data_IF_000453965967
#
_entry.id   IF_000453965967
#
_cell.length_a   1.000
_cell.length_b   1.000
_cell.length_c   1.000
_cell.angle_alpha   90.00
_cell.angle_beta   90.00
_cell.angle_gamma   90.00
#
_symmetry.space_group_name_H-M   'P 1'
#
loop_
_entity.id
_entity.type
_entity.pdbx_description
1 polymer ?
#
# COMPACT_ATOMS: atom_id res chain seq x y z
N UNK A 1 -15.46 -15.15 27.27
CA UNK A 1 -16.34 -14.68 26.08
C UNK A 1 -14.64 -14.16 25.49
N UNK A 2 -14.30 -14.50 24.29
CA UNK A 2 -12.78 -14.10 23.52
C UNK A 2 -13.20 -12.92 22.91
N UNK A 3 -12.99 -12.04 23.10
CA UNK A 3 -12.82 -10.92 22.25
C UNK A 3 -12.08 -10.64 20.78
N UNK A 4 -13.12 -10.84 20.25
CA UNK A 4 -12.25 -10.90 18.51
C UNK A 4 -11.37 -9.61 18.24
N UNK A 5 -10.11 -9.52 18.17
CA UNK A 5 -9.30 -8.70 18.20
C UNK A 5 -10.16 -7.94 16.51
N UNK A 6 -10.48 -6.75 16.99
CA UNK A 6 -10.62 -5.74 15.72
C UNK A 6 -10.04 -5.97 14.51
N UNK A 7 -10.22 -6.86 13.28
CA UNK A 7 -9.54 -7.55 11.84
C UNK A 7 -9.15 -6.13 10.95
N UNK A 8 -7.74 -5.64 11.52
CA UNK A 8 -7.12 -4.38 10.64
C UNK A 8 -7.83 -4.31 9.23
N UNK A 9 -8.29 -3.72 8.89
CA UNK A 9 -8.78 -2.57 7.62
C UNK A 9 -7.93 -2.50 6.64
N UNK A 10 -8.35 -2.21 5.54
CA UNK A 10 -7.24 -2.35 3.91
C UNK A 10 -6.45 -1.13 4.35
N UNK A 11 -7.16 0.46 4.61
CA UNK A 11 -6.45 1.23 4.92
C UNK A 11 -5.68 1.22 5.68
N UNK A 12 -5.55 0.81 6.95
CA UNK A 12 -5.30 0.70 8.12
C UNK A 12 -3.85 -0.21 7.70
N UNK A 13 -3.58 -0.95 6.63
CA UNK A 13 -2.44 -1.54 6.41
C UNK A 13 -2.00 -1.11 5.05
N UNK A 14 -2.28 -0.31 4.35
CA UNK A 14 -1.62 0.90 3.32
C UNK A 14 -1.01 1.94 4.27
N UNK A 15 -1.73 2.41 5.45
CA UNK A 15 -1.24 3.00 6.29
C UNK A 15 0.50 2.98 6.92
N UNK A 16 0.64 1.55 7.38
CA UNK A 16 2.08 0.85 7.64
C UNK A 16 2.68 0.56 6.48
N UNK A 17 2.40 -0.17 5.12
CA UNK A 17 3.04 -0.55 4.17
C UNK A 17 3.83 0.83 3.51
N UNK A 18 3.25 2.58 3.72
CA UNK A 18 3.45 3.30 2.56
C UNK A 18 4.67 3.84 3.28
N UNK A 19 5.01 3.33 4.47
CA UNK A 19 6.07 3.96 5.64
C UNK A 19 7.48 3.21 5.63
N UNK A 20 7.60 2.18 4.51
CA UNK A 20 8.46 1.19 4.08
C UNK A 20 9.13 2.02 2.71
N UNK A 21 10.39 2.06 3.21
CA UNK A 21 10.96 2.46 1.80
C UNK A 21 11.08 1.49 0.79
N UNK A 22 10.34 1.76 -0.76
CA UNK A 22 10.29 0.64 -1.49
C UNK A 22 11.02 0.90 -3.06
N UNK A 23 11.51 2.36 -2.97
CA UNK A 23 11.67 3.07 -4.18
C UNK A 23 12.66 1.73 -5.48
N UNK A 24 12.21 1.87 -6.18
CA UNK A 24 13.06 1.20 -7.32
C UNK A 24 14.12 2.02 -7.93
N UNK A 25 15.35 1.23 -8.21
CA UNK A 25 16.58 1.99 -8.87
C UNK A 25 16.30 1.53 -10.43
N UNK A 26 16.64 2.43 -11.55
CA UNK A 26 16.80 2.53 -12.95
C UNK A 26 18.24 2.14 -13.14
N UNK A 27 17.93 1.53 -14.08
CA UNK A 27 19.40 0.99 -14.87
C UNK A 27 20.08 -0.35 -13.93
N UNK A 28 19.24 -0.79 -13.38
CA UNK A 28 19.93 -1.81 -12.18
C UNK A 28 19.76 -3.49 -13.10
N UNK A 29 20.83 -4.11 -12.57
CA UNK A 29 20.85 -5.78 -13.80
C UNK A 29 19.94 -6.34 -12.33
N UNK A 30 20.17 -6.01 -11.55
CA UNK A 30 19.46 -6.80 -10.06
C UNK A 30 17.96 -6.64 -10.29
N UNK A 31 17.51 -8.04 -9.84
CA UNK A 31 15.97 -8.17 -9.09
C UNK A 31 15.63 -8.57 -7.85
N UNK A 32 15.46 -7.89 -6.87
CA UNK A 32 14.76 -6.34 -7.32
C UNK A 32 15.58 -5.43 -7.61
N UNK A 33 15.64 -4.26 -8.09
CA UNK A 33 16.48 -3.34 -8.36
C UNK A 33 17.20 -2.49 -7.27
N UNK A 34 16.37 -2.57 -6.16
CA UNK A 34 17.00 -2.16 -4.93
C UNK A 34 16.69 -3.61 -3.66
N UNK A 35 17.27 -4.00 -2.76
CA UNK A 35 17.81 -4.65 -1.56
C UNK A 35 16.30 -4.18 -0.49
N UNK A 36 15.99 -3.22 -0.59
CA UNK A 36 15.54 -2.38 0.59
C UNK A 36 13.67 -2.84 -0.04
N UNK A 37 13.56 -3.31 -1.31
CA UNK A 37 12.41 -3.89 -1.45
C UNK A 37 11.91 -5.08 -0.79
N UNK A 38 12.51 -5.78 0.10
CA UNK A 38 12.78 -6.59 0.73
C UNK A 38 12.20 -6.96 2.58
N UNK A 39 12.35 -5.38 2.82
CA UNK A 39 11.48 -4.78 3.89
C UNK A 39 9.99 -5.25 3.85
N UNK A 40 9.63 -4.74 2.73
CA UNK A 40 7.83 -4.93 3.21
C UNK A 40 7.38 -6.10 2.11
N UNK A 41 8.60 -6.71 1.47
CA UNK A 41 8.20 -8.26 0.96
C UNK A 41 8.13 -8.73 2.21
N UNK A 42 8.74 -8.81 3.18
CA UNK A 42 9.26 -9.77 4.47
C UNK A 42 7.83 -9.36 5.24
N UNK A 43 7.56 -8.12 5.14
CA UNK A 43 6.73 -7.83 5.99
C UNK A 43 5.08 -8.71 5.32
N UNK A 44 4.56 -8.40 4.17
CA UNK A 44 3.61 -9.00 3.64
C UNK A 44 3.59 -10.51 3.99
N UNK A 45 4.40 -11.00 3.92
CA UNK A 45 4.90 -12.54 3.79
C UNK A 45 4.23 -12.86 5.26
N UNK A 46 4.42 -12.37 6.11
CA UNK A 46 4.56 -12.40 7.69
C UNK A 46 2.88 -12.78 7.65
N UNK A 47 2.62 -10.84 7.18
CA UNK A 47 1.15 -10.78 7.51
C UNK A 47 -0.28 -11.87 6.50
N UNK A 48 0.51 -12.15 5.71
CA UNK A 48 -0.35 -12.89 4.57
C UNK A 48 -0.61 -14.59 5.75
N UNK A 49 0.58 -15.06 6.42
CA UNK A 49 0.64 -16.13 7.15
C UNK A 49 -0.76 -15.53 8.26
N UNK A 50 -0.26 -14.47 8.91
CA UNK A 50 -1.38 -14.26 10.03
C UNK A 50 -2.55 -13.62 9.70
N UNK A 51 -3.07 -13.41 8.66
CA UNK A 51 -4.41 -13.97 8.08
C UNK A 51 -5.18 -15.35 7.26
N UNK A 52 -4.16 -16.21 7.17
CA UNK A 52 -4.88 -17.36 7.24
C UNK A 52 -3.96 -18.11 5.50
N UNK A 53 -3.50 -16.89 4.65
CA UNK A 53 -3.21 -17.49 3.28
C UNK A 53 -2.08 -18.83 3.64
N UNK A 54 -1.98 -19.56 2.49
CA UNK A 54 -1.01 -20.92 2.63
C UNK A 54 -0.76 -21.11 1.74
N UNK A 55 0.83 -21.36 1.92
CA UNK A 55 1.71 -21.90 0.80
C UNK A 55 2.92 -20.06 0.98
N UNK A 56 2.37 -19.45 1.75
CA UNK A 56 3.17 -18.13 1.57
C UNK A 56 4.62 -18.15 1.85
N UNK A 57 5.33 -18.17 0.83
CA UNK A 57 6.94 -17.75 0.49
C UNK A 57 7.11 -16.58 -0.45
N UNK A 58 8.52 -16.19 -0.46
CA UNK A 58 9.38 -15.04 -0.59
C UNK A 58 10.12 -15.68 -1.36
N UNK A 59 10.49 -15.33 -2.75
CA UNK A 59 11.63 -15.74 -3.69
C UNK A 59 12.80 -14.39 -3.83
N UNK A 60 14.10 -14.86 -4.28
CA UNK A 60 15.25 -14.35 -4.05
C UNK A 60 15.18 -13.00 -5.33
N UNK A 61 14.09 -12.74 -6.47
CA UNK A 61 13.54 -11.42 -6.28
C UNK A 61 12.16 -11.02 -5.83
N UNK A 62 12.35 -10.93 -4.73
CA UNK A 62 11.33 -10.13 -4.14
C UNK A 62 9.64 -10.44 -4.23
N UNK A 63 9.42 -11.65 -4.89
CA UNK A 63 7.94 -11.85 -5.45
C UNK A 63 7.54 -12.44 -3.67
N UNK A 64 6.22 -12.21 -3.73
CA UNK A 64 5.44 -12.27 -2.30
C UNK A 64 4.53 -13.40 -3.32
N UNK A 65 4.41 -14.78 -2.35
CA UNK A 65 3.31 -15.48 -3.44
C UNK A 65 2.76 -16.17 -2.00
N UNK A 66 0.98 -16.46 -2.33
CA UNK A 66 0.24 -17.02 -1.31
C UNK A 66 -0.95 -17.83 -1.94
N UNK A 67 -1.38 -18.77 -1.59
CA UNK A 67 -2.68 -19.19 -1.94
C UNK A 67 -3.80 -19.35 -0.92
N UNK A 68 -4.77 -18.78 -1.53
CA UNK A 68 -6.50 -19.14 -0.94
C UNK A 68 -6.64 -20.45 -1.57
N UNK A 69 -7.47 -21.62 -0.76
CA UNK A 69 -7.84 -22.21 -1.31
C UNK A 69 -9.16 -22.49 -1.57
N UNK A 70 -9.67 -23.00 -2.64
CA UNK A 70 -11.25 -23.18 -3.46
C UNK A 70 -11.91 -22.81 -1.99
N UNK A 71 -13.21 -22.36 -2.06
CA UNK A 71 -14.15 -22.68 -1.42
C UNK A 71 -14.77 -24.11 -1.63
N UNK A 72 -15.22 -24.63 -0.26
CA UNK A 72 -15.60 -26.14 -0.65
C UNK A 72 -16.59 -26.50 -1.57
N UNK A 73 -16.52 -27.37 -2.73
CA UNK A 73 -17.28 -27.82 -3.80
C UNK A 73 -17.27 -26.68 -4.97
N UNK A 74 -16.17 -26.06 -4.49
CA UNK A 74 -15.87 -25.66 -5.95
C UNK A 74 -13.85 -25.90 -6.38
N UNK A 75 -13.46 -26.72 -6.04
CA UNK A 75 -11.91 -26.91 -6.04
C UNK A 75 -11.67 -26.83 -7.06
N UNK A 76 -12.87 -27.54 -8.42
CA UNK A 76 -12.36 -27.73 -10.14
C UNK A 76 -12.61 -26.57 -10.75
N UNK A 77 -12.76 -25.38 -10.30
CA UNK A 77 -13.14 -24.56 -10.78
C UNK A 77 -11.45 -23.41 -10.62
N UNK A 78 -11.70 -22.93 -11.93
CA UNK A 78 -10.22 -22.35 -12.65
C UNK A 78 -9.71 -21.48 -11.18
N UNK A 79 -8.51 -21.32 -10.51
CA UNK A 79 -8.19 -20.33 -9.93
C UNK A 79 -8.17 -19.08 -10.66
N UNK A 80 -8.18 -18.23 -9.86
CA UNK A 80 -7.93 -16.62 -9.82
C UNK A 80 -6.43 -15.81 -10.02
N UNK A 81 -6.07 -15.06 -10.28
CA UNK A 81 -4.68 -14.58 -9.74
C UNK A 81 -4.98 -13.43 -9.57
N UNK A 82 -4.12 -12.64 -8.53
CA UNK A 82 -4.10 -11.60 -8.27
C UNK A 82 -2.80 -10.74 -8.62
N UNK A 83 -1.69 -10.02 -8.93
CA UNK A 83 -0.62 -9.58 -8.73
C UNK A 83 -0.70 -7.71 -8.47
N UNK A 84 -0.04 -7.55 -7.88
CA UNK A 84 -0.24 -6.37 -7.36
C UNK A 84 1.42 -5.98 -7.15
N UNK A 85 2.20 -4.78 -7.59
CA UNK A 85 3.44 -4.44 -7.25
C UNK A 85 3.88 -3.30 -6.16
N UNK A 86 4.88 -3.72 -5.43
CA UNK A 86 5.75 -3.27 -4.15
C UNK A 86 6.22 -1.83 -4.16
N UNK A 87 7.05 -1.95 -5.19
CA UNK A 87 7.80 -0.91 -5.56
C UNK A 87 7.34 0.60 -5.44
N UNK A 88 8.57 1.52 -5.21
CA UNK A 88 7.52 3.21 -6.30
C UNK A 88 8.68 3.63 -6.68
N UNK A 89 8.43 4.58 -7.84
CA UNK A 89 9.07 5.12 -8.80
C UNK A 89 10.29 5.96 -8.05
N UNK A 90 11.26 5.92 -8.84
CA UNK A 90 12.29 6.85 -8.00
C UNK A 90 12.11 8.77 -8.24
N UNK A 91 11.48 9.09 -9.26
CA UNK A 91 11.43 10.44 -10.20
C UNK A 91 10.70 11.15 -8.25
N UNK A 92 10.41 10.75 -7.69
CA UNK A 92 9.39 11.52 -6.78
C UNK A 92 9.02 11.06 -5.10
N UNK A 93 10.14 10.04 -5.35
CA UNK A 93 9.96 9.49 -3.82
C UNK A 93 11.24 8.85 -3.25
N UNK A 94 12.36 9.66 -2.57
CA UNK A 94 13.90 8.73 -1.97
C UNK A 94 13.29 8.87 -0.80
N UNK A 95 12.24 8.57 0.04
CA UNK A 95 12.62 8.08 1.15
C UNK A 95 10.81 7.51 1.84
N UNK A 96 10.85 6.77 2.69
CA UNK A 96 9.34 6.30 3.16
C UNK A 96 8.54 7.65 3.06
N UNK A 97 7.25 7.27 2.60
CA UNK A 97 5.87 8.22 2.60
C UNK A 97 5.97 8.41 4.13
N UNK A 98 5.04 9.42 5.08
CA UNK A 98 4.38 9.48 5.48
C UNK A 98 2.86 10.05 5.07
N UNK A 99 2.39 9.08 5.75
CA UNK A 99 0.84 9.79 5.40
C UNK A 99 0.15 10.56 6.57
N UNK A 100 -0.70 11.26 5.16
CA UNK A 100 -1.80 12.35 6.53
C UNK A 100 -2.90 11.94 6.51
N UNK A 101 -3.50 12.01 7.78
CA UNK A 101 -5.29 11.78 7.54
C UNK A 101 -5.42 12.84 8.36
N UNK A 102 -6.75 13.02 7.52
CA UNK A 102 -7.55 14.22 7.59
C UNK A 102 -9.06 14.46 7.66
N UNK A 103 -9.01 14.10 9.01
CA UNK A 103 -10.67 13.82 9.42
C UNK A 103 -11.62 15.32 8.97
N UNK A 104 -12.99 14.60 8.94
CA UNK A 104 -14.06 15.77 8.41
C UNK A 104 -13.45 16.62 7.32
N UNK A 105 -13.22 16.62 6.38
CA UNK A 105 -12.74 17.30 5.73
C UNK A 105 -13.86 18.28 4.57
N UNK A 106 -13.43 19.69 4.83
CA UNK A 106 -13.80 20.62 4.54
C UNK A 106 -14.10 20.80 2.71
N UNK A 107 -13.63 19.74 2.65
CA UNK A 107 -14.25 20.75 1.02
C UNK A 107 -13.26 21.83 0.24
N UNK A 108 -12.74 22.62 1.07
CA UNK A 108 -11.48 23.04 0.93
C UNK A 108 -9.69 22.63 -0.21
N UNK A 109 -8.96 23.84 0.11
CA UNK A 109 -7.23 23.20 0.11
C UNK A 109 -6.85 22.37 1.03
N UNK A 110 -6.48 21.33 0.49
CA UNK A 110 -5.76 20.11 1.76
C UNK A 110 -4.22 20.26 1.69
N UNK A 111 -3.49 20.92 2.35
CA UNK A 111 -1.51 21.50 2.37
C UNK A 111 -1.35 19.88 2.59
N UNK A 112 -0.61 19.09 1.88
CA UNK A 112 0.16 18.36 1.40
C UNK A 112 1.37 17.92 2.71
N UNK A 113 1.09 17.84 4.00
CA UNK A 113 2.33 17.45 5.11
C UNK A 113 3.09 19.01 5.12
N UNK A 114 4.33 19.11 5.41
CA UNK A 114 5.01 20.27 5.35
C UNK A 114 5.68 20.40 4.24
N UNK A 115 5.07 20.19 2.72
CA UNK A 115 6.13 19.99 2.15
C UNK A 115 6.11 21.12 1.24
N UNK A 116 5.01 22.28 1.41
CA UNK A 116 4.59 23.45 0.76
C UNK A 116 3.56 23.22 -0.26
N UNK A 117 2.81 22.00 -0.51
CA UNK A 117 2.32 21.73 -1.59
C UNK A 117 0.54 21.49 -1.19
N UNK A 118 0.30 21.79 -2.01
CA UNK A 118 -1.50 21.79 -1.69
C UNK A 118 -2.55 21.43 -2.82
N UNK A 119 -3.28 20.12 -2.39
CA UNK A 119 -4.28 20.19 -3.55
C UNK A 119 -5.03 21.26 -3.23
N UNK A 120 -5.43 21.83 -4.82
CA UNK A 120 -7.11 22.76 -4.34
C UNK A 120 -8.17 21.95 -5.22
N UNK A 121 -9.25 22.39 -4.83
CA UNK A 121 -10.67 22.17 -5.70
C UNK A 121 -10.61 22.70 -6.75
N UNK A 122 -9.85 23.97 -7.38
CA UNK A 122 -9.96 24.66 -8.81
C UNK A 122 -9.57 23.58 -9.95
N UNK A 123 -7.80 22.97 -9.02
CA UNK A 123 -7.19 21.69 -9.80
C UNK A 123 -7.81 20.30 -10.13
N UNK A 124 -8.62 20.24 -8.44
CA UNK A 124 -9.22 18.61 -8.58
C UNK A 124 -10.70 18.95 -8.14
N UNK A 125 -11.67 19.28 -9.10
CA UNK A 125 -12.88 19.34 -8.45
C UNK A 125 -13.74 18.44 -7.88
N UNK A 126 -12.98 17.34 -7.99
CA UNK A 126 -13.59 16.05 -7.30
C UNK A 126 -13.55 16.44 -5.92
N UNK A 127 -12.74 17.28 -5.26
CA UNK A 127 -12.20 17.27 -4.06
C UNK A 127 -13.49 18.04 -3.14
N UNK A 128 -14.22 18.81 -3.88
CA UNK A 128 -15.99 18.97 -3.05
C UNK A 128 -16.58 18.24 -2.81
N UNK A 129 -16.83 17.54 -3.22
CA UNK A 129 -17.86 16.13 -3.44
C UNK A 129 -17.25 15.14 -1.89
N UNK A 130 -15.88 15.23 -1.64
CA UNK A 130 -15.46 14.55 -0.54
C UNK A 130 -15.33 15.27 0.84
N UNK A 131 -16.49 16.44 0.55
CA UNK A 131 -16.69 17.41 2.54
C UNK A 131 -17.12 16.32 3.16
N UNK A 132 -16.77 16.11 4.58
CA UNK A 132 -17.31 15.51 5.86
C UNK A 132 -16.73 14.23 5.40
N UNK A 133 -15.69 13.25 4.41
CA UNK A 133 -14.95 12.29 4.33
C UNK A 133 -13.81 12.57 5.30
N UNK A 134 -13.48 11.16 5.61
CA UNK A 134 -11.49 11.25 6.25
C UNK A 134 -10.77 10.90 4.82
N UNK A 135 -9.98 11.72 4.47
CA UNK A 135 -8.82 11.66 3.57
C UNK A 135 -7.61 11.14 3.93
N UNK A 136 -6.93 10.42 3.04
CA UNK A 136 -5.48 9.75 3.78
C UNK A 136 -4.58 10.15 2.05
N UNK A 137 -3.67 10.84 2.56
CA UNK A 137 -2.80 11.90 1.68
C UNK A 137 -1.38 11.95 2.10
N UNK A 138 -0.59 12.22 1.08
CA UNK A 138 1.05 11.64 1.67
C UNK A 138 1.34 13.23 2.78
N UNK A 139 2.69 13.49 2.79
CA UNK A 139 2.94 14.33 3.04
C UNK A 139 4.13 15.48 2.07
N UNK A 140 3.31 14.89 0.45
CA UNK A 140 4.01 15.52 -0.08
C UNK A 140 4.32 14.91 -1.47
N UNK A 141 5.04 13.41 -0.98
CA UNK A 141 5.86 12.74 -1.66
C UNK A 141 4.60 12.10 -2.35
N UNK A 142 4.91 10.91 -3.30
CA UNK A 142 4.06 10.11 -4.04
C UNK A 142 4.43 8.65 -3.18
N UNK A 143 3.16 7.93 -3.72
CA UNK A 143 3.35 6.41 -3.70
C UNK A 143 2.85 5.58 -5.08
N UNK A 144 3.29 6.34 -6.42
CA UNK A 144 3.16 5.85 -7.16
C UNK A 144 4.27 5.07 -8.08
N UNK A 145 3.62 4.06 -8.33
CA UNK A 145 4.58 2.98 -8.69
C UNK A 145 4.48 2.55 -10.50
#
# INVERSE_FOLDING_TARGET
>A
MRRRKAKMRAYERLLNYVKVYTTSEDEQENVPSTSRQFDLGNQLAEELKKIGVQDVRIDDKCYVYGVIPATEGLEEKPAIGFIAHMDTVSDFCDHAVTPVITENYDGKELPLGTSGRTLSPEMFSHLTSLAGRTLITSDGTTILG
#
